data_IF_920928541019
#
_entry.id   IF_920928541019
#
_cell.length_a   1.000
_cell.length_b   1.000
_cell.length_c   1.000
_cell.angle_alpha   90.00
_cell.angle_beta   90.00
_cell.angle_gamma   90.00
#
_symmetry.space_group_name_H-M   'P 1'
#
loop_
_entity.id
_entity.type
_entity.pdbx_description
1 polymer ?
#
# COMPACT_ATOMS: atom_id res chain seq x y z
N UNK A 1 -2.18 1.84 21.21
CA UNK A 1 -2.97 2.06 20.35
C UNK A 1 -3.31 1.00 18.94
N UNK A 2 -4.72 0.57 18.24
CA UNK A 2 -4.85 -0.11 17.24
C UNK A 2 -4.22 -0.45 16.44
N UNK A 3 -3.50 0.49 15.73
CA UNK A 3 -2.60 0.30 14.12
C UNK A 3 -1.44 -0.02 14.75
N UNK A 4 -0.61 0.18 15.96
CA UNK A 4 0.87 -0.10 16.49
C UNK A 4 0.49 -1.65 16.41
N UNK A 5 -0.46 -1.96 16.88
CA UNK A 5 -0.68 -3.46 17.50
C UNK A 5 -0.86 -4.78 16.57
N UNK A 6 -0.99 -3.62 15.35
CA UNK A 6 -1.64 -5.04 14.11
C UNK A 6 -0.48 -5.01 13.35
N UNK A 7 0.15 -3.47 13.25
CA UNK A 7 1.87 -3.83 12.70
C UNK A 7 2.59 -4.20 13.46
N UNK A 8 2.86 -4.42 14.72
CA UNK A 8 3.63 -5.29 15.46
C UNK A 8 3.13 -6.72 15.03
N UNK A 9 1.81 -7.16 15.16
CA UNK A 9 1.30 -8.93 14.80
C UNK A 9 1.89 -9.04 13.25
N UNK A 10 1.82 -8.20 12.41
CA UNK A 10 2.58 -8.24 10.88
C UNK A 10 3.93 -8.50 11.00
N UNK A 11 4.64 -7.76 12.01
CA UNK A 11 6.05 -8.08 11.86
C UNK A 11 6.55 -9.19 12.63
N UNK A 12 5.89 -10.03 13.22
CA UNK A 12 5.48 -11.13 14.05
C UNK A 12 5.75 -12.16 12.61
N UNK A 13 4.78 -12.17 11.92
CA UNK A 13 4.80 -13.09 10.64
C UNK A 13 5.74 -13.33 9.72
N UNK A 14 7.13 -12.58 9.75
CA UNK A 14 8.24 -12.36 8.88
C UNK A 14 9.17 -13.56 9.78
N UNK A 15 9.17 -15.07 9.21
CA UNK A 15 10.41 -15.70 9.80
C UNK A 15 11.86 -15.26 9.20
N UNK A 16 12.77 -14.97 9.52
CA UNK A 16 13.89 -14.10 9.38
C UNK A 16 14.58 -14.79 7.97
N UNK A 17 14.14 -15.51 6.75
CA UNK A 17 14.74 -15.95 5.64
C UNK A 17 14.60 -14.72 5.24
N UNK A 18 15.53 -14.22 4.55
CA UNK A 18 15.20 -12.98 3.14
C UNK A 18 14.64 -14.03 2.13
N UNK A 19 13.91 -14.12 1.62
CA UNK A 19 12.40 -14.66 0.59
C UNK A 19 12.49 -13.74 -0.72
N UNK A 20 13.10 -13.43 -1.58
CA UNK A 20 12.78 -12.62 -2.40
C UNK A 20 11.82 -12.86 -3.72
N UNK A 21 10.93 -14.18 -3.29
CA UNK A 21 9.80 -14.46 -4.01
C UNK A 21 8.99 -14.09 -3.79
N UNK A 22 8.01 -13.41 -5.15
CA UNK A 22 6.98 -12.80 -4.96
C UNK A 22 5.82 -13.75 -5.05
N UNK A 23 5.81 -14.96 -4.82
CA UNK A 23 4.77 -16.01 -4.64
C UNK A 23 4.05 -15.42 -3.39
N UNK A 24 4.31 -15.14 -2.11
CA UNK A 24 3.50 -14.88 -1.31
C UNK A 24 2.41 -13.83 -1.47
N UNK A 25 3.03 -12.58 -1.94
CA UNK A 25 2.46 -11.19 -2.50
C UNK A 25 1.71 -12.02 -3.72
N UNK A 26 1.42 -12.58 -4.35
CA UNK A 26 0.60 -13.02 -5.18
C UNK A 26 -0.54 -13.47 -4.57
N UNK A 27 -0.12 -14.58 -3.82
CA UNK A 27 -1.31 -16.17 -3.00
C UNK A 27 -2.38 -14.55 -2.07
N UNK A 28 -1.74 -13.88 -1.69
CA UNK A 28 -2.41 -13.07 -0.89
C UNK A 28 -3.02 -12.10 -1.68
N UNK A 29 -3.14 -11.69 -2.80
CA UNK A 29 -3.32 -10.77 -4.22
C UNK A 29 -4.59 -11.65 -4.51
N UNK A 30 -4.37 -13.24 -4.58
CA UNK A 30 -5.40 -13.53 -5.07
C UNK A 30 -6.92 -13.92 -4.28
N UNK A 31 -6.20 -14.38 -2.95
CA UNK A 31 -7.03 -14.01 -1.48
C UNK A 31 -7.62 -12.88 -1.49
N UNK A 32 -7.73 -11.71 -2.11
CA UNK A 32 -7.92 -10.17 -1.85
C UNK A 32 -8.97 -9.95 -3.23
N UNK A 33 -8.98 -10.82 -4.01
CA UNK A 33 -9.91 -11.01 -5.60
C UNK A 33 -8.60 -10.24 -6.65
N UNK A 34 -7.66 -9.83 -6.28
CA UNK A 34 -6.67 -9.69 -7.79
C UNK A 34 -6.72 -8.33 -7.90
N UNK A 35 -6.79 -7.51 -6.66
CA UNK A 35 -7.05 -5.90 -6.89
C UNK A 35 -6.48 -5.03 -7.72
N UNK A 36 -5.15 -5.74 -7.63
CA UNK A 36 -4.16 -4.75 -9.20
C UNK A 36 -4.72 -5.17 -10.40
N UNK A 37 -5.21 -5.91 -10.65
CA UNK A 37 -5.88 -6.02 -11.94
C UNK A 37 -7.16 -5.23 -12.43
N UNK A 38 -7.67 -4.65 -11.16
CA UNK A 38 -9.09 -3.66 -11.45
C UNK A 38 -8.46 -2.19 -11.79
N UNK A 39 -7.16 -1.58 -11.75
CA UNK A 39 -6.77 -0.72 -11.49
C UNK A 39 -6.64 -0.25 -13.17
N UNK A 40 -6.55 1.15 -13.52
CA UNK A 40 -6.32 1.85 -14.90
C UNK A 40 -5.29 2.12 -14.79
N UNK A 41 -4.99 2.77 -14.13
CA UNK A 41 -4.26 4.29 -14.06
C UNK A 41 -2.60 4.07 -13.22
N UNK A 42 -1.53 2.90 -13.40
CA UNK A 42 -1.07 2.87 -12.82
C UNK A 42 0.75 3.23 -12.90
N UNK A 43 1.00 3.97 -12.23
CA UNK A 43 2.64 4.77 -12.43
C UNK A 43 3.43 3.71 -11.13
N UNK A 44 4.50 2.94 -11.92
CA UNK A 44 5.73 2.64 -10.75
C UNK A 44 6.80 3.35 -10.70
N UNK A 45 7.24 4.05 -9.89
CA UNK A 45 8.33 5.06 -9.43
C UNK A 45 9.25 3.75 -9.05
N UNK A 46 10.41 4.14 -9.23
CA UNK A 46 11.80 3.36 -9.18
C UNK A 46 12.82 4.02 -9.27
N UNK A 47 13.77 4.00 -8.18
CA UNK A 47 15.87 4.68 -8.04
C UNK A 47 15.42 4.70 -6.76
N UNK A 48 17.17 5.37 -6.71
CA UNK A 48 17.71 5.36 -5.45
C UNK A 48 17.04 6.40 -4.89
N UNK A 49 16.73 7.74 -5.67
CA UNK A 49 16.51 8.90 -4.76
C UNK A 49 15.48 10.01 -5.32
N UNK A 50 14.98 10.96 -4.94
CA UNK A 50 13.92 11.64 -5.44
C UNK A 50 12.85 10.69 -5.85
N UNK A 51 12.60 9.94 -5.58
CA UNK A 51 11.43 8.93 -5.59
C UNK A 51 9.92 9.91 -5.16
N UNK A 52 10.07 10.14 -3.88
CA UNK A 52 9.05 10.95 -3.52
C UNK A 52 8.35 12.09 -4.08
N UNK A 53 9.92 13.39 -4.17
CA UNK A 53 9.81 14.27 -4.84
C UNK A 53 8.93 14.31 -6.55
N UNK A 54 9.41 13.13 -6.79
CA UNK A 54 9.09 13.45 -8.18
C UNK A 54 7.41 12.64 -8.18
N UNK A 55 6.90 12.10 -7.49
CA UNK A 55 5.14 11.40 -7.39
C UNK A 55 4.51 12.62 -6.91
N UNK A 56 4.99 13.70 -5.74
CA UNK A 56 4.67 14.65 -5.56
C UNK A 56 4.75 15.60 -6.48
N UNK A 57 5.52 15.81 -7.56
CA UNK A 57 5.34 17.03 -8.56
C UNK A 57 4.35 16.47 -9.38
N UNK A 58 4.29 14.81 -10.19
CA UNK A 58 3.09 14.52 -10.61
C UNK A 58 1.87 14.61 -10.01
N UNK A 59 1.98 14.62 -8.86
CA UNK A 59 0.26 14.55 -8.28
C UNK A 59 0.08 15.98 -8.58
N UNK A 60 0.84 17.24 -7.86
CA UNK A 60 0.35 18.54 -7.96
C UNK A 60 0.03 18.96 -9.94
N UNK A 61 0.59 17.90 -10.62
CA UNK A 61 0.46 18.84 -12.18
C UNK A 61 -0.83 17.94 -12.54
N UNK A 62 -1.16 16.17 -11.83
CA UNK A 62 -2.86 15.50 -12.23
C UNK A 62 -3.35 16.60 -11.96
N UNK A 63 -3.31 17.16 -10.91
CA UNK A 63 -4.33 17.78 -10.01
C UNK A 63 -4.65 19.25 -10.74
N UNK A 64 -3.75 19.31 -10.97
CA UNK A 64 -3.53 21.38 -12.26
C UNK A 64 -4.56 20.62 -13.11
N UNK A 65 -4.95 19.22 -13.80
CA UNK A 65 -5.26 18.59 -14.91
C UNK A 65 -6.76 18.09 -14.63
N UNK A 66 -6.94 18.28 -13.48
CA UNK A 66 -8.15 17.61 -13.07
C UNK A 66 -8.45 16.27 -12.66
N UNK A 67 -7.00 15.66 -12.73
CA UNK A 67 -7.15 14.11 -11.91
C UNK A 67 -6.71 14.30 -10.56
N UNK A 68 -7.44 13.23 -9.78
CA UNK A 68 -7.03 12.93 -8.19
C UNK A 68 -6.04 12.09 -8.60
N UNK A 69 -5.60 11.11 -7.60
CA UNK A 69 -4.34 10.47 -7.29
C UNK A 69 -4.14 9.64 -6.09
N UNK A 70 -4.00 8.42 -5.81
CA UNK A 70 -3.73 7.58 -5.09
C UNK A 70 -1.93 7.45 -4.65
N UNK A 71 -1.54 7.42 -3.78
CA UNK A 71 -0.08 7.48 -3.44
C UNK A 71 0.28 6.03 -3.00
N UNK A 72 1.40 5.04 -2.76
CA UNK A 72 1.80 4.90 -1.93
C UNK A 72 3.57 4.92 -1.71
N UNK A 73 4.24 5.36 -0.89
CA UNK A 73 5.17 5.86 -0.88
C UNK A 73 6.13 5.05 0.71
N UNK A 74 7.09 4.98 0.69
CA UNK A 74 8.20 4.47 1.65
C UNK A 74 9.46 5.37 1.36
N UNK A 75 10.49 5.37 2.96
CA UNK A 75 9.60 5.31 3.72
C UNK A 75 8.68 6.25 5.05
N UNK A 76 8.47 6.09 5.84
CA UNK A 76 7.24 7.36 6.69
C UNK A 76 8.22 8.06 7.87
N UNK A 77 8.02 9.44 7.73
CA UNK A 77 8.89 9.87 8.75
C UNK A 77 8.28 10.05 10.28
N UNK A 78 6.59 10.18 10.44
CA UNK A 78 5.94 9.71 11.91
C UNK A 78 5.42 8.68 12.22
N UNK A 79 4.37 8.54 11.27
CA UNK A 79 3.57 7.49 10.92
C UNK A 79 3.15 6.96 9.84
N UNK A 80 3.00 5.50 9.67
CA UNK A 80 2.35 4.42 8.97
C UNK A 80 1.42 5.14 7.81
N UNK A 81 0.51 6.10 8.22
CA UNK A 81 -0.21 6.74 7.31
C UNK A 81 0.21 7.59 6.26
N UNK A 82 0.96 7.92 6.34
CA UNK A 82 2.30 8.80 5.20
C UNK A 82 2.10 7.97 4.14
N UNK A 83 2.45 6.90 4.40
CA UNK A 83 2.60 5.79 2.77
C UNK A 83 1.19 5.38 1.95
N UNK A 84 0.23 6.41 3.21
CA UNK A 84 -1.10 5.83 1.82
C UNK A 84 -2.00 6.91 1.79
N UNK A 85 -2.07 7.43 0.26
CA UNK A 85 -2.96 8.37 0.08
C UNK A 85 -4.23 8.15 -0.88
N UNK A 86 -5.00 7.99 -0.51
CA UNK A 86 -6.15 8.13 -1.45
C UNK A 86 -7.18 8.94 -1.44
N UNK A 87 -7.26 9.15 -3.53
CA UNK A 87 -8.06 10.77 -3.76
C UNK A 87 -7.75 11.48 -3.13
N UNK A 88 -6.06 11.86 -3.23
CA UNK A 88 -5.57 12.79 -2.82
C UNK A 88 -5.48 13.17 -1.33
N UNK A 89 -6.05 12.42 -0.46
CA UNK A 89 -6.23 12.58 1.32
C UNK A 89 -5.09 11.17 1.37
N UNK A 90 -4.29 11.95 2.41
CA UNK A 90 -4.03 10.73 3.88
C UNK A 90 -5.13 10.00 4.18
N UNK A 91 -4.74 8.71 4.27
CA UNK A 91 -5.18 7.90 5.38
C UNK A 91 -5.51 7.82 6.62
N UNK A 92 -7.00 7.90 7.47
CA UNK A 92 -6.45 8.46 8.92
C UNK A 92 -6.24 7.02 9.31
N UNK A 93 -5.91 6.91 10.74
CA UNK A 93 -5.31 5.65 12.07
C UNK A 93 -5.82 5.10 12.22
N UNK A 94 -7.67 5.34 12.43
CA UNK A 94 -7.97 4.29 12.55
C UNK A 94 -8.58 3.25 11.09
N UNK A 95 -8.32 3.91 10.25
CA UNK A 95 -9.21 3.23 8.73
C UNK A 95 -7.86 2.64 8.24
N UNK A 96 -6.88 2.67 8.24
CA UNK A 96 -5.42 2.34 8.18
C UNK A 96 -5.31 0.65 9.28
N UNK A 97 -5.99 0.94 10.43
CA UNK A 97 -5.94 0.12 11.35
C UNK A 97 -6.59 -1.55 10.73
N UNK A 98 -7.97 -0.93 10.62
CA UNK A 98 -9.13 -1.20 9.98
C UNK A 98 -9.10 -2.23 9.06
N UNK A 99 -8.13 -1.18 7.64
CA UNK A 99 -7.48 -2.11 6.78
C UNK A 99 -6.20 -3.53 6.93
N UNK A 100 -5.85 -3.37 7.66
CA UNK A 100 -4.61 -3.64 8.23
C UNK A 100 -5.25 -5.07 8.81
N UNK A 101 -6.36 -4.63 9.72
CA UNK A 101 -6.79 -6.15 10.38
C UNK A 101 -7.28 -7.26 9.27
N UNK A 102 -8.09 -6.16 8.24
CA UNK A 102 -8.74 -7.36 7.71
C UNK A 102 -7.61 -8.01 6.38
N UNK A 103 -6.66 -7.80 6.42
CA UNK A 103 -5.72 -8.12 5.61
C UNK A 103 -4.95 -9.34 6.22
N UNK A 104 -4.93 -8.91 7.90
CA UNK A 104 -4.57 -10.16 8.37
C UNK A 104 -5.14 -11.15 8.70
N UNK A 105 -6.75 -11.15 8.70
CA UNK A 105 -7.49 -12.28 8.64
C UNK A 105 -7.66 -13.02 6.98
N UNK A 106 -7.54 -12.27 6.27
CA UNK A 106 -7.58 -13.02 4.76
C UNK A 106 -6.50 -13.78 5.05
N UNK A 107 -5.43 -13.33 5.28
CA UNK A 107 -4.08 -14.61 4.97
C UNK A 107 -3.93 -15.12 5.76
N UNK A 108 -4.74 -15.12 7.08
CA UNK A 108 -4.35 -16.53 7.77
C UNK A 108 -3.38 -16.66 8.44
N UNK A 109 -2.91 -17.61 8.35
CA UNK A 109 -1.43 -18.18 9.01
C UNK A 109 -0.01 -18.04 7.81
N UNK A 110 -0.48 -17.78 6.99
CA UNK A 110 0.80 -17.94 5.99
C UNK A 110 1.51 -16.93 6.33
N UNK A 111 2.99 -17.32 6.36
CA UNK A 111 3.96 -16.70 6.06
C UNK A 111 4.05 -15.19 4.98
N UNK A 112 4.14 -14.24 5.57
CA UNK A 112 4.23 -13.21 4.88
C UNK A 112 5.00 -11.94 5.73
N UNK A 113 5.80 -11.15 4.76
CA UNK A 113 6.57 -9.93 5.53
C UNK A 113 5.51 -8.63 5.64
N UNK A 114 6.00 -7.91 6.32
CA UNK A 114 5.59 -6.89 6.98
C UNK A 114 4.76 -5.62 5.51
N UNK A 115 6.39 -5.68 4.87
CA UNK A 115 6.39 -5.18 3.77
C UNK A 115 5.02 -5.53 2.72
N UNK A 116 5.25 -6.99 2.28
CA UNK A 116 3.99 -6.98 1.56
C UNK A 116 2.64 -6.82 1.96
N UNK A 117 2.60 -7.29 3.16
CA UNK A 117 1.45 -6.90 3.85
C UNK A 117 0.65 -5.94 3.87
N UNK A 118 2.21 -4.64 3.65
CA UNK A 118 1.10 -3.11 3.61
C UNK A 118 0.98 -2.71 2.14
N UNK A 119 1.67 -3.60 1.12
CA UNK A 119 1.95 -3.27 -0.30
C UNK A 119 0.58 -4.00 -0.61
N UNK A 120 -0.16 -5.11 -0.23
CA UNK A 120 -1.11 -5.73 -0.92
C UNK A 120 -2.27 -4.69 0.25
N UNK A 121 -2.59 -4.28 1.08
CA UNK A 121 -3.16 -3.42 1.97
C UNK A 121 -3.79 -2.30 1.24
N UNK A 122 -2.43 -1.41 0.48
CA UNK A 122 -2.82 -0.39 -0.23
C UNK A 122 -3.69 -0.68 -1.73
N UNK A 123 -3.11 -1.40 -2.52
CA UNK A 123 -3.77 -2.13 -3.54
C UNK A 123 -5.25 -2.43 -3.77
N UNK A 124 -5.55 -3.32 -2.04
CA UNK A 124 -6.89 -3.51 -2.06
C UNK A 124 -7.87 -2.37 -1.81
N UNK A 125 -7.13 -1.28 -1.25
CA UNK A 125 -7.75 0.05 -1.03
C UNK A 125 -8.31 0.77 -2.34
N UNK A 126 -6.96 0.62 -2.75
CA UNK A 126 -7.05 1.38 -3.98
C UNK A 126 -8.60 1.13 -5.25
N UNK A 127 -8.96 -0.20 -4.78
CA UNK A 127 -10.24 -0.57 -5.81
C UNK A 127 -11.66 0.34 -5.56
N UNK A 128 -11.56 0.77 -4.67
CA UNK A 128 -12.55 2.23 -3.88
C UNK A 128 -12.19 3.00 -5.58
N UNK A 129 -11.22 3.42 -5.69
CA UNK A 129 -10.33 4.41 -6.37
C UNK A 129 -9.93 4.26 -8.01
N UNK A 130 -10.50 3.16 -8.30
CA UNK A 130 -9.31 2.59 -9.63
C UNK A 130 -8.72 3.35 -10.97
N UNK A 131 -10.14 4.60 -11.12
CA UNK A 131 -10.25 5.31 -11.71
C UNK A 131 -9.23 6.64 -11.89
N UNK A 132 -8.57 6.45 -10.50
CA UNK A 132 -7.77 7.27 -10.16
C UNK A 132 -6.27 7.02 -10.55
N UNK A 133 -5.03 8.16 -11.30
CA UNK A 133 -3.55 7.81 -11.41
C UNK A 133 -3.47 7.07 -9.92
N UNK A 134 -2.69 5.95 -9.75
CA UNK A 134 -2.33 5.22 -8.50
C UNK A 134 -0.37 5.40 -8.58
N UNK A 135 0.05 6.03 -8.02
CA UNK A 135 1.46 5.33 -7.97
C UNK A 135 1.73 4.57 -6.67
N UNK A 136 2.55 4.03 -7.65
CA UNK A 136 3.52 3.12 -6.61
C UNK A 136 4.99 2.87 -6.57
N UNK A 137 5.56 3.03 -5.35
CA UNK A 137 7.18 3.78 -5.21
C UNK A 137 7.75 1.98 -4.67
#
# INVERSE_FOLDING_TARGET
>A
MKLQKVIQRLQKLHKKKIDLSLDRTFNLLKKLGNPQDKLKNVISVVGTNSKYSMIKSFQSILNQAGYKCNLYTSPHLQSYTERYVYDDKEIDEDNLADLLEDIEKINGSDNLSEFQALTCAYLKYCEQYKDNVTFIE
#
